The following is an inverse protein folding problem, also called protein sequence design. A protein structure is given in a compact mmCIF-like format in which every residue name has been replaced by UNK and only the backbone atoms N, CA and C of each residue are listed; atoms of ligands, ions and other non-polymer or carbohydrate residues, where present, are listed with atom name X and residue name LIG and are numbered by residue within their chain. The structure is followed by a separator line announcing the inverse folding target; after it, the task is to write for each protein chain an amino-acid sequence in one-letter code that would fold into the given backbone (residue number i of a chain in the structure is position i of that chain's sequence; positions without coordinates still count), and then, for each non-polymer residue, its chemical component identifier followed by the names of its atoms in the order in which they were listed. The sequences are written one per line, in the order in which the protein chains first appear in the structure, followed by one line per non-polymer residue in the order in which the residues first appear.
data_IF_030102863658
#
_entry.id   IF_030102863658
#
_cell.length_a   1.000
_cell.length_b   1.000
_cell.length_c   1.000
_cell.angle_alpha   90.00
_cell.angle_beta   90.00
_cell.angle_gamma   90.00
#
_symmetry.space_group_name_H-M   'P 1'
#
loop_
_entity.id
_entity.type
_entity.pdbx_description
1 polymer ?
#
# COMPACT_ATOMS: atom_id res chain seq x y z
N UNK A 1 -5.84 4.63 1.46
CA UNK A 1 -5.05 5.48 1.72
C UNK A 1 -4.55 6.68 1.11
N UNK A 2 -5.30 7.07 0.10
CA UNK A 2 -5.43 8.56 -0.54
C UNK A 2 -5.79 9.26 0.51
N UNK A 3 -7.38 8.99 0.94
CA UNK A 3 -7.85 10.03 1.40
C UNK A 3 -6.80 10.57 2.76
N UNK A 4 -6.19 9.61 3.33
CA UNK A 4 -5.48 9.76 4.49
C UNK A 4 -4.52 10.84 4.14
N UNK A 5 -3.60 10.66 2.76
CA UNK A 5 -2.63 11.40 2.19
C UNK A 5 -2.89 13.07 2.25
N UNK A 6 -4.08 13.22 1.44
CA UNK A 6 -4.72 14.18 1.36
C UNK A 6 -4.94 14.97 2.43
N UNK A 7 -5.68 14.29 3.68
CA UNK A 7 -6.08 15.14 4.94
C UNK A 7 -4.69 15.57 5.49
N UNK A 8 -3.93 14.56 5.78
CA UNK A 8 -2.43 15.56 6.48
C UNK A 8 -1.87 16.66 5.54
N UNK A 9 -1.78 16.42 4.14
CA UNK A 9 -1.51 17.42 3.20
C UNK A 9 -2.00 19.02 3.56
N UNK A 10 -3.83 18.77 3.88
CA UNK A 10 -4.51 20.04 4.04
C UNK A 10 -5.15 20.23 5.38
N UNK A 11 -4.74 19.12 6.43
CA UNK A 11 -5.47 19.34 7.78
C UNK A 11 -4.05 19.20 8.87
N UNK A 12 -2.98 19.76 8.65
CA UNK A 12 -1.82 19.46 9.27
C UNK A 12 -1.99 19.95 10.59
N UNK A 13 -3.28 18.98 11.53
CA UNK A 13 -3.65 19.90 12.72
C UNK A 13 -3.38 18.11 13.72
N UNK A 14 -3.34 18.20 14.92
CA UNK A 14 -3.76 17.01 15.46
C UNK A 14 -4.66 16.11 15.35
N UNK A 15 -6.09 16.82 15.47
CA UNK A 15 -7.35 15.87 14.64
C UNK A 15 -7.02 15.54 13.16
N UNK A 16 -6.53 16.23 12.53
CA UNK A 16 -6.09 15.76 10.98
C UNK A 16 -5.49 14.54 11.34
N UNK A 17 -4.39 14.52 12.17
CA UNK A 17 -3.29 13.31 12.06
C UNK A 17 -4.10 12.18 13.24
N UNK A 18 -4.90 12.65 13.81
CA UNK A 18 -5.48 10.93 14.68
C UNK A 18 -6.55 10.41 13.70
N UNK A 19 -7.38 11.52 12.78
CA UNK A 19 -8.10 11.19 11.84
C UNK A 19 -7.61 10.17 10.92
N UNK A 20 -6.67 10.77 10.56
CA UNK A 20 -5.36 9.94 9.76
C UNK A 20 -4.68 8.84 9.94
N UNK A 21 -4.90 8.19 11.22
CA UNK A 21 -4.47 7.24 11.89
C UNK A 21 -5.25 6.45 11.70
N UNK A 22 -6.52 6.66 12.48
CA UNK A 22 -7.93 5.82 12.21
C UNK A 22 -7.93 5.41 11.32
N UNK A 23 -7.79 6.14 9.91
CA UNK A 23 -8.20 5.55 8.64
C UNK A 23 -6.65 4.71 7.72
N UNK A 24 -5.63 5.01 8.63
CA UNK A 24 -4.17 3.65 8.63
C UNK A 24 -4.38 2.62 8.94
N UNK A 25 -5.50 2.55 10.35
CA UNK A 25 -5.36 0.70 10.95
C UNK A 25 -6.66 0.72 10.18
N UNK A 26 -7.71 0.87 9.92
CA UNK A 26 -8.73 0.38 8.73
C UNK A 26 -8.32 -0.12 7.42
N UNK A 27 -7.43 0.84 6.95
CA UNK A 27 -7.15 0.52 5.85
C UNK A 27 -5.75 -0.63 5.48
N UNK A 28 -4.75 -0.62 6.62
CA UNK A 28 -3.82 -1.27 6.74
C UNK A 28 -4.37 -2.79 6.95
N UNK A 29 -5.57 -2.36 8.16
CA UNK A 29 -6.11 -3.97 8.85
C UNK A 29 -6.47 -4.96 7.83
N UNK A 30 -7.09 -3.79 6.69
CA UNK A 30 -7.91 -4.92 5.60
C UNK A 30 -6.84 -5.46 4.40
N UNK A 31 -6.08 -4.46 4.33
CA UNK A 31 -4.95 -4.69 3.01
C UNK A 31 -3.90 -5.64 3.53
N UNK A 32 -3.48 -5.45 4.54
CA UNK A 32 -1.99 -6.58 4.76
C UNK A 32 -2.35 -7.76 5.17
N UNK A 33 -3.67 -8.67 5.69
CA UNK A 33 -4.39 -9.86 5.73
C UNK A 33 -4.77 -10.74 4.30
N UNK A 34 -5.29 -9.58 3.44
CA UNK A 34 -5.45 -9.45 2.12
C UNK A 34 -4.43 -10.13 1.04
N UNK A 35 -3.50 -9.23 1.38
CA UNK A 35 -2.35 -9.35 -0.03
C UNK A 35 -1.98 -10.56 0.41
N UNK A 36 -1.77 -11.21 1.92
CA UNK A 36 -0.89 -12.31 2.16
C UNK A 36 -1.73 -13.59 1.94
N UNK A 37 -3.38 -12.97 2.02
CA UNK A 37 -4.27 -14.32 1.43
C UNK A 37 -4.19 -14.49 -0.21
N UNK A 38 -4.17 -13.15 -0.79
CA UNK A 38 -3.84 -13.29 -2.18
C UNK A 38 -2.51 -13.84 -2.50
N UNK A 39 -1.67 -13.96 -1.73
CA UNK A 39 -0.39 -14.52 -2.34
C UNK A 39 -0.52 -15.87 -1.88
N UNK A 40 -1.17 -16.37 -0.60
CA UNK A 40 -1.26 -17.95 -0.50
C UNK A 40 -2.47 -18.36 -2.02
N UNK A 41 -3.50 -17.83 -2.17
CA UNK A 41 -4.57 -18.41 -3.16
C UNK A 41 -3.66 -18.47 -4.84
N UNK A 42 -2.71 -17.66 -5.04
CA UNK A 42 -2.29 -17.47 -5.99
C UNK A 42 -1.00 -17.91 -5.96
N UNK A 43 -0.21 -18.77 -5.32
CA UNK A 43 1.11 -19.25 -5.60
C UNK A 43 0.49 -20.63 -5.09
N UNK A 44 1.10 -21.70 -5.89
CA UNK A 44 1.16 -23.11 -5.84
C UNK A 44 2.19 -23.44 -4.10
N UNK A 45 1.29 -24.28 -3.85
CA UNK A 45 1.76 -24.87 -2.28
C UNK A 45 3.35 -24.85 -2.38
N UNK A 46 4.05 -25.99 -3.14
CA UNK A 46 5.18 -25.67 -3.41
C UNK A 46 6.05 -24.88 -3.46
N UNK A 47 5.79 -23.32 -4.13
CA UNK A 47 6.43 -22.01 -4.32
C UNK A 47 5.71 -21.25 -3.21
N UNK A 48 4.95 -21.25 -2.44
CA UNK A 48 4.69 -20.25 -1.43
C UNK A 48 5.22 -19.60 -0.54
N UNK A 49 6.56 -20.54 -0.09
CA UNK A 49 7.37 -19.58 0.42
C UNK A 49 8.33 -18.70 -0.16
N UNK A 50 8.53 -19.53 -1.49
CA UNK A 50 9.08 -18.15 -2.24
C UNK A 50 8.02 -16.93 -2.52
N UNK A 51 7.19 -16.83 -2.84
CA UNK A 51 5.61 -16.07 -3.18
C UNK A 51 5.88 -14.96 -2.20
N UNK A 52 5.70 -15.68 -0.52
CA UNK A 52 5.60 -14.74 0.77
C UNK A 52 7.03 -13.61 0.63
N UNK A 53 8.29 -14.27 0.33
CA UNK A 53 9.63 -13.85 0.09
C UNK A 53 9.70 -12.65 -0.54
N UNK A 54 8.93 -13.08 -1.73
CA UNK A 54 9.31 -11.66 -2.44
C UNK A 54 7.70 -10.64 -2.81
N UNK A 55 6.48 -11.18 -1.87
CA UNK A 55 5.79 -10.03 -1.91
C UNK A 55 6.13 -9.03 -0.07
N UNK A 56 7.13 -9.62 0.82
CA UNK A 56 8.10 -9.09 1.89
C UNK A 56 9.09 -8.45 1.34
N UNK A 57 9.93 -8.73 0.38
CA UNK A 57 11.18 -8.11 -0.45
C UNK A 57 10.83 -6.88 -1.28
N UNK A 58 10.27 -7.08 -2.41
CA UNK A 58 9.29 -6.50 -3.33
C UNK A 58 7.91 -5.61 -3.20
N UNK A 59 7.52 -6.19 -2.56
CA UNK A 59 5.72 -5.76 -2.17
C UNK A 59 6.26 -4.83 -0.95
N UNK A 60 7.22 -4.50 -0.11
CA UNK A 60 6.99 -3.81 1.58
C UNK A 60 8.42 -3.32 1.66
N UNK A 61 9.57 -4.18 1.07
CA UNK A 61 11.00 -3.95 1.61
C UNK A 61 11.81 -2.94 0.71
N UNK A 62 11.43 -2.81 -0.42
CA UNK A 62 11.83 -2.42 -1.68
C UNK A 62 10.99 -1.00 -1.80
N UNK A 63 9.80 -0.84 -1.70
CA UNK A 63 8.75 0.53 -1.36
C UNK A 63 9.20 1.43 -0.39
N UNK A 64 9.92 0.60 0.67
CA UNK A 64 10.05 0.90 1.64
C UNK A 64 11.41 2.08 1.64
N UNK A 65 12.50 1.34 1.14
CA UNK A 65 13.31 1.84 0.90
C UNK A 65 13.65 3.28 0.03
N UNK A 66 12.71 2.75 -1.26
CA UNK A 66 12.79 4.02 -1.99
C UNK A 66 11.82 4.95 -1.66
N UNK A 67 10.77 4.81 -1.14
CA UNK A 67 9.94 5.72 -0.18
C UNK A 67 10.32 6.73 0.73
N UNK A 68 11.15 6.02 1.62
CA UNK A 68 11.87 7.18 2.52
C UNK A 68 12.92 7.82 2.11
N UNK A 69 13.68 7.23 1.29
CA UNK A 69 14.71 8.37 0.52
C UNK A 69 13.88 9.60 -0.28
N UNK A 70 13.35 9.08 -1.24
CA UNK A 70 12.55 10.43 -1.97
C UNK A 70 11.66 11.29 -0.68
N UNK A 71 11.02 10.19 0.18
CA UNK A 71 10.58 11.16 1.09
C UNK A 71 10.95 12.26 2.02
N UNK A 72 12.51 11.88 2.30
CA UNK A 72 13.19 12.59 3.15
C UNK A 72 13.45 14.00 1.73
N UNK A 73 13.89 13.66 0.59
CA UNK A 73 14.38 14.33 -0.03
C UNK A 73 13.60 15.34 -0.55
N UNK A 74 11.53 15.18 -0.48
CA UNK A 74 10.63 16.03 -0.79
C UNK A 74 10.40 16.35 0.70
N UNK A 75 10.36 16.36 1.38
CA UNK A 75 10.11 17.09 2.91
C UNK A 75 11.79 17.96 3.17
N UNK A 76 12.72 17.74 2.87
CA UNK A 76 13.82 18.40 3.15
C UNK A 76 13.80 20.04 2.03
N UNK A 77 13.44 19.44 0.74
CA UNK A 77 13.16 20.60 -0.25
C UNK A 77 11.67 21.10 -0.49
N UNK A 78 10.87 20.49 -0.02
CA UNK A 78 9.62 21.26 -0.77
C UNK A 78 8.20 20.86 0.67
N UNK A 79 9.11 20.61 1.54
CA UNK A 79 8.07 20.42 2.75
C UNK A 79 6.84 19.15 2.73
N UNK A 80 6.28 18.66 3.90
CA UNK A 80 5.53 17.75 4.21
C UNK A 80 3.78 17.69 3.54
N UNK A 81 3.87 18.98 2.99
CA UNK A 81 2.52 19.07 1.89
C UNK A 81 2.99 18.37 0.66
N UNK A 82 3.41 18.73 0.04
CA UNK A 82 4.38 18.14 -1.33
C UNK A 82 4.33 16.76 -0.90
N UNK A 83 5.48 16.21 -0.11
CA UNK A 83 5.69 14.78 -0.04
C UNK A 83 4.12 14.14 0.10
N UNK A 84 3.17 14.35 1.07
CA UNK A 84 1.69 13.84 1.24
C UNK A 84 1.11 14.02 -0.40
N UNK A 85 1.09 14.67 -1.01
CA UNK A 85 0.41 14.80 -2.30
C UNK A 85 0.65 14.23 -3.18
N UNK A 86 2.34 14.01 -3.57
CA UNK A 86 2.74 13.36 -4.24
C UNK A 86 2.83 11.97 -3.86
N UNK A 87 2.78 11.19 -2.81
CA UNK A 87 2.78 10.12 -2.29
C UNK A 87 1.16 9.73 -2.78
N UNK A 88 -0.02 10.39 -2.59
CA UNK A 88 -1.28 10.03 -2.34
C UNK A 88 -1.58 9.85 -4.22
N UNK A 89 -0.96 10.52 -5.03
CA UNK A 89 -1.25 10.00 -6.42
C UNK A 89 -0.48 8.10 -7.09
N UNK A 90 0.21 7.71 -5.93
CA UNK A 90 1.11 5.83 -5.93
C UNK A 90 -0.36 5.49 -5.29
N UNK A 91 -1.16 5.90 -4.31
CA UNK A 91 -2.20 5.74 -3.41
C UNK A 91 -3.17 5.26 -4.77
N UNK A 92 -3.29 6.59 -5.43
CA UNK A 92 -4.75 6.39 -6.59
C UNK A 92 -4.11 5.35 -7.61
N UNK A 93 -2.92 5.44 -7.93
CA UNK A 93 -2.06 4.07 -8.84
C UNK A 93 -2.22 3.04 -8.25
N UNK A 94 -2.30 2.70 -7.16
CA UNK A 94 -2.81 1.12 -6.48
C UNK A 94 -4.27 0.85 -6.76
N UNK A 95 -4.84 1.77 -6.34
CA UNK A 95 -6.93 1.62 -6.38
C UNK A 95 -6.87 1.51 -7.86
N UNK A 96 -6.50 1.92 -8.99
CA UNK A 96 -6.54 1.60 -10.32
C UNK A 96 -6.09 0.48 -10.83
N UNK A 97 -4.89 -0.35 -10.22
CA UNK A 97 -4.25 -1.42 -10.76
C UNK A 97 -4.77 -2.52 -9.80
N UNK A 98 -5.51 -2.19 -8.55
CA UNK A 98 -6.84 -3.19 -8.06
C UNK A 98 -8.11 -3.50 -8.94
N UNK A 99 -8.08 -2.30 -9.61
CA UNK A 99 -9.56 -2.33 -10.71
C UNK A 99 -9.49 -2.96 -11.85
N UNK A 100 -8.08 -2.83 -11.81
CA UNK A 100 -7.92 -3.39 -13.60
C UNK A 100 -7.30 -4.90 -13.40
N UNK A 101 -6.47 -5.55 -12.41
CA UNK A 101 -6.63 -6.99 -12.15
C UNK A 101 -7.75 -7.64 -11.15
N UNK A 102 -8.78 -6.66 -10.86
CA UNK A 102 -9.61 -7.30 -9.80
C UNK A 102 -11.06 -8.67 -10.22
N UNK A 103 -10.66 -8.81 -11.66
CA UNK A 103 -10.68 -9.80 -12.18
C UNK A 103 -10.20 -11.24 -11.62
N UNK A 104 -8.82 -11.05 -11.76
CA UNK A 104 -7.92 -11.67 -11.79
C UNK A 104 -7.70 -12.21 -10.30
N UNK A 105 -7.48 -11.34 -9.17
CA UNK A 105 -7.66 -11.36 -7.92
C UNK A 105 -8.71 -12.53 -7.31
N UNK A 106 -10.10 -12.61 -8.34
CA UNK A 106 -10.99 -12.94 -7.50
C UNK A 106 -11.19 -14.75 -8.38
N UNK A 107 -10.86 -15.09 -8.91
CA UNK A 107 -10.68 -16.22 -10.26
C UNK A 107 -10.46 -17.26 -8.59
N UNK A 108 -10.93 -19.02 -8.93
CA UNK A 108 -10.71 -19.89 -8.02
C UNK A 108 -9.31 -19.81 -7.39
N UNK A 109 -8.98 -20.29 -6.49
CA UNK A 109 -7.56 -20.79 -5.88
C UNK A 109 -6.70 -21.26 -6.92
N UNK A 110 -5.71 -21.51 -7.46
CA UNK A 110 -4.30 -22.15 -7.90
C UNK A 110 -4.84 -23.53 -7.86
N UNK A 111 -5.43 -24.13 -6.28
CA UNK A 111 -5.32 -25.56 -6.06
C UNK A 111 -6.55 -25.79 -6.11
N UNK A 112 -7.75 -25.12 -6.64
CA UNK A 112 -9.23 -25.60 -6.55
C UNK A 112 -9.31 -25.92 -8.60
N UNK A 113 -7.96 -25.65 -9.43
CA UNK A 113 -8.29 -26.06 -10.20
C UNK A 113 -7.10 -27.08 -10.85
#
# INVERSE_FOLDING_TARGET
MTIRLLLYARYPTLTGVVVGQLLHSVGFGFFHPAAIQLVARRVKRTHRTLGMSMYISLGTGLPTVLGSSLGGFLTEGFGYKVLFESFSVFAMISVVLCLVFWKKMRSPALEEV
#
